data_IF_108095554857
#
_entry.id   IF_108095554857
#
_cell.length_a   1.000
_cell.length_b   1.000
_cell.length_c   1.000
_cell.angle_alpha   90.00
_cell.angle_beta   90.00
_cell.angle_gamma   90.00
#
_symmetry.space_group_name_H-M   'P 1'
#
loop_
_entity.id
_entity.type
_entity.pdbx_description
1 polymer ?
#
# COMPACT_ATOMS: atom_id res chain seq x y z
N UNK A 1 61.91 14.47 30.31
CA UNK A 1 60.71 14.27 29.12
C UNK A 1 59.92 12.89 29.56
N UNK A 2 58.62 13.04 30.07
CA UNK A 2 58.08 11.43 30.24
C UNK A 2 57.24 10.61 29.38
N UNK A 3 57.85 9.91 28.90
CA UNK A 3 57.64 9.62 27.77
C UNK A 3 56.07 8.26 27.56
N UNK A 4 56.00 8.32 29.05
CA UNK A 4 54.64 7.24 29.73
C UNK A 4 53.49 8.43 29.33
N UNK A 5 54.02 9.92 29.75
CA UNK A 5 52.43 11.19 29.22
C UNK A 5 52.18 11.21 27.84
N UNK A 6 53.12 11.30 27.17
CA UNK A 6 52.84 11.09 25.58
C UNK A 6 52.36 10.67 24.98
N UNK A 7 52.06 8.89 25.19
CA UNK A 7 51.55 8.02 24.83
C UNK A 7 50.09 7.59 25.53
N UNK A 8 50.10 8.37 26.89
CA UNK A 8 48.31 8.11 26.96
C UNK A 8 47.58 9.66 26.40
N UNK A 9 48.34 10.24 25.91
CA UNK A 9 47.18 11.55 25.09
C UNK A 9 47.18 11.17 23.90
N UNK A 10 48.24 10.09 22.92
CA UNK A 10 47.95 10.21 21.77
C UNK A 10 46.68 8.43 21.92
N UNK A 11 46.81 7.58 23.26
CA UNK A 11 45.56 7.01 22.90
C UNK A 11 44.29 7.59 23.32
N UNK A 12 44.27 8.60 23.77
CA UNK A 12 43.00 9.26 23.87
C UNK A 12 42.26 9.77 22.47
N UNK A 13 43.33 10.38 21.43
CA UNK A 13 42.93 11.06 20.17
C UNK A 13 42.50 9.40 19.47
N UNK A 14 43.05 8.52 19.49
CA UNK A 14 42.59 7.54 18.39
C UNK A 14 41.10 6.99 19.03
N UNK A 15 40.81 6.98 20.00
CA UNK A 15 39.38 6.76 20.50
C UNK A 15 38.60 7.91 19.94
N UNK A 16 38.84 8.87 20.12
CA UNK A 16 37.97 9.81 19.88
C UNK A 16 38.03 10.26 18.04
N UNK A 17 38.62 9.78 17.32
CA UNK A 17 38.50 9.14 15.67
C UNK A 17 37.26 8.35 15.44
N UNK A 18 37.42 7.50 15.87
CA UNK A 18 36.49 6.34 16.05
C UNK A 18 35.13 6.42 15.85
N UNK A 19 34.82 7.54 17.02
CA UNK A 19 32.97 7.49 16.63
C UNK A 19 32.65 8.31 16.13
N UNK A 20 33.32 9.15 14.96
CA UNK A 20 32.82 9.88 14.41
C UNK A 20 32.23 9.48 12.85
N UNK A 21 32.82 7.85 12.61
CA UNK A 21 32.54 7.41 11.25
C UNK A 21 31.28 6.38 11.25
N UNK A 22 30.74 6.40 12.09
CA UNK A 22 29.12 5.80 12.51
C UNK A 22 27.84 7.27 11.14
N UNK A 23 28.61 6.94 10.23
CA UNK A 23 27.53 7.43 9.24
C UNK A 23 26.27 6.17 9.46
N UNK A 24 25.30 6.27 10.15
CA UNK A 24 24.13 6.05 10.16
C UNK A 24 23.33 6.37 9.23
N UNK A 25 23.72 5.85 7.39
CA UNK A 25 23.04 5.88 6.31
C UNK A 25 21.11 5.86 7.57
N UNK A 26 20.91 6.91 7.64
CA UNK A 26 19.44 6.77 8.00
C UNK A 26 18.57 7.17 6.65
N UNK A 27 18.66 5.69 6.26
CA UNK A 27 17.52 5.89 4.83
C UNK A 27 15.93 6.28 5.99
N UNK A 28 15.95 7.78 5.87
CA UNK A 28 14.82 8.29 5.95
C UNK A 28 13.65 7.67 5.16
N UNK A 29 13.11 5.90 5.63
CA UNK A 29 11.97 5.95 5.31
C UNK A 29 11.16 7.42 5.86
N UNK A 30 10.80 7.56 4.97
CA UNK A 30 9.51 8.69 4.50
C UNK A 30 8.93 8.40 5.37
N UNK A 31 8.78 8.66 6.72
CA UNK A 31 7.08 8.23 8.01
C UNK A 31 6.06 8.43 6.73
N UNK A 32 5.42 7.22 6.40
CA UNK A 32 4.15 7.42 5.46
C UNK A 32 2.85 8.20 6.34
N UNK A 33 2.60 9.41 5.69
CA UNK A 33 1.61 10.11 6.60
C UNK A 33 0.49 8.88 6.78
N UNK A 34 -0.35 9.40 7.97
CA UNK A 34 -1.19 8.31 8.96
C UNK A 34 -2.34 7.92 7.54
N UNK A 35 -2.85 8.80 6.79
CA UNK A 35 -3.57 8.20 6.01
C UNK A 35 -3.63 7.93 4.33
N UNK A 36 -2.17 7.67 4.67
CA UNK A 36 -1.64 7.08 2.97
C UNK A 36 -1.56 6.07 2.74
N UNK A 37 -2.27 5.53 1.89
CA UNK A 37 -2.81 4.01 0.90
C UNK A 37 -2.09 4.12 -0.36
N UNK A 38 -1.46 2.93 -0.56
CA UNK A 38 -0.98 2.61 -1.80
C UNK A 38 -2.10 1.41 -2.29
N UNK A 39 -2.72 1.26 -3.87
CA UNK A 39 -3.44 0.53 -3.79
C UNK A 39 -3.23 0.24 -5.50
N UNK A 40 -2.54 -0.92 -5.91
CA UNK A 40 -1.99 -1.62 -7.13
C UNK A 40 -3.38 -2.05 -7.90
N UNK A 41 -3.68 -1.57 -8.81
CA UNK A 41 -5.36 -1.12 -9.76
C UNK A 41 -4.73 -1.68 -11.34
N UNK A 42 -6.03 -3.08 -11.75
CA UNK A 42 -5.69 -3.26 -12.78
C UNK A 42 -6.16 -2.22 -13.72
N UNK A 43 -5.31 -1.78 -14.66
CA UNK A 43 -5.18 -0.87 -15.85
C UNK A 43 -6.39 -0.21 -16.17
N UNK A 44 -7.34 -2.06 -16.76
CA UNK A 44 -8.78 -1.49 -17.32
C UNK A 44 -9.43 -0.48 -16.20
N UNK A 45 -9.66 -1.13 -15.50
CA UNK A 45 -10.36 -0.17 -14.16
C UNK A 45 -9.91 0.87 -13.46
N UNK A 46 -8.49 1.34 -13.94
CA UNK A 46 -8.01 2.75 -13.34
C UNK A 46 -8.72 3.89 -12.96
N UNK A 47 -9.57 4.19 -14.70
CA UNK A 47 -10.05 5.17 -14.22
C UNK A 47 -11.22 5.38 -13.47
N UNK A 48 -11.97 4.15 -13.12
CA UNK A 48 -13.15 4.10 -12.31
C UNK A 48 -13.00 4.06 -10.78
N UNK A 49 -11.76 3.65 -10.40
CA UNK A 49 -11.40 3.66 -8.96
C UNK A 49 -10.38 5.45 -8.91
N UNK A 50 -10.05 5.67 -9.62
CA UNK A 50 -9.61 6.93 -9.24
C UNK A 50 -10.52 8.11 -9.07
N UNK A 51 -11.33 7.87 -9.86
CA UNK A 51 -12.67 8.59 -9.54
C UNK A 51 -13.53 8.40 -8.37
N UNK A 52 -13.59 7.28 -7.84
CA UNK A 52 -14.03 6.55 -6.72
C UNK A 52 -13.16 7.08 -5.38
N UNK A 53 -12.10 7.29 -5.94
CA UNK A 53 -10.65 7.67 -4.56
C UNK A 53 -10.93 9.27 -4.88
N UNK A 54 -11.45 9.63 -5.38
CA UNK A 54 -11.78 11.36 -5.55
C UNK A 54 -13.07 11.26 -5.11
N UNK A 55 -13.72 10.75 -4.90
CA UNK A 55 -15.34 10.97 -4.37
C UNK A 55 -15.14 10.51 -2.88
N UNK A 56 -14.48 9.65 -2.90
CA UNK A 56 -14.10 9.16 -1.08
C UNK A 56 -13.74 10.43 -0.65
N UNK A 57 -12.75 10.86 -0.66
CA UNK A 57 -11.61 11.85 0.09
C UNK A 57 -12.36 13.06 -0.07
N UNK A 58 -13.94 13.64 -0.78
CA UNK A 58 -14.33 14.69 -0.34
C UNK A 58 -14.82 14.92 0.83
N UNK A 59 -14.36 16.58 1.33
CA UNK A 59 -15.08 16.86 2.73
C UNK A 59 -16.68 15.90 2.65
N UNK A 60 -16.71 15.40 3.49
CA UNK A 60 -17.91 14.86 3.67
C UNK A 60 -18.00 15.07 5.49
N UNK A 61 -18.89 15.98 5.82
CA UNK A 61 -19.36 16.58 7.49
C UNK A 61 -19.65 15.48 8.27
N UNK A 62 -20.10 14.06 7.89
CA UNK A 62 -20.21 12.77 8.54
C UNK A 62 -19.37 11.91 8.77
N UNK A 63 -17.95 11.92 7.64
CA UNK A 63 -17.01 11.23 7.59
C UNK A 63 -15.39 12.27 7.89
N UNK A 64 -15.01 13.09 8.54
CA UNK A 64 -14.19 13.61 8.68
C UNK A 64 -13.04 12.89 8.33
N UNK A 65 -12.98 11.87 8.85
CA UNK A 65 -11.52 10.69 8.64
C UNK A 65 -11.23 10.38 7.38
N UNK A 66 -12.17 10.80 6.26
CA UNK A 66 -12.00 10.47 4.44
C UNK A 66 -10.87 11.65 4.41
N UNK A 67 -11.03 12.86 4.95
CA UNK A 67 -10.66 13.73 4.23
C UNK A 67 -9.38 13.80 4.22
N UNK A 68 -8.46 12.86 5.46
CA UNK A 68 -7.27 12.47 5.72
C UNK A 68 -6.46 11.49 4.93
N UNK A 69 -7.54 10.65 4.30
CA UNK A 69 -7.13 9.62 3.75
C UNK A 69 -6.43 9.98 2.38
N UNK A 70 -5.01 9.18 1.61
CA UNK A 70 -4.52 9.57 0.88
C UNK A 70 -3.83 8.50 -0.53
N UNK A 71 -5.43 8.25 -1.30
CA UNK A 71 -5.46 7.32 -2.07
C UNK A 71 -4.28 7.24 -2.83
N UNK A 72 -3.01 6.41 -3.63
CA UNK A 72 -2.13 6.41 -4.37
C UNK A 72 -2.41 5.11 -4.91
N UNK A 73 -2.65 5.53 -6.44
CA UNK A 73 -3.49 4.61 -6.96
C UNK A 73 -2.37 4.05 -8.77
N UNK A 74 -1.50 2.99 -8.41
CA UNK A 74 -0.60 2.63 -9.30
C UNK A 74 -1.50 1.28 -10.05
N UNK A 75 -1.51 1.70 -11.18
CA UNK A 75 -1.57 0.90 -12.06
C UNK A 75 -1.16 -0.45 -13.06
N UNK A 76 -0.96 -1.27 -13.14
CA UNK A 76 -0.45 -2.20 -14.13
C UNK A 76 -1.43 -3.14 -14.53
N UNK A 77 -0.97 -4.03 -15.31
CA UNK A 77 -1.98 -5.05 -15.95
C UNK A 77 -1.84 -6.47 -14.55
N UNK A 78 -3.11 -7.38 -14.36
CA UNK A 78 -3.01 -7.56 -13.58
C UNK A 78 -2.18 -8.74 -13.05
N UNK A 79 -1.39 -9.47 -14.01
CA UNK A 79 0.04 -10.40 -14.71
C UNK A 79 1.19 -9.70 -13.57
N UNK A 80 1.59 -8.39 -14.15
CA UNK A 80 2.38 -7.44 -13.54
C UNK A 80 2.31 -7.23 -12.27
N UNK A 81 1.03 -6.52 -11.85
CA UNK A 81 0.77 -6.94 -10.62
C UNK A 81 0.84 -8.07 -9.71
N UNK A 82 0.95 -9.00 -9.94
CA UNK A 82 0.98 -10.15 -9.24
C UNK A 82 2.53 -10.29 -9.20
N UNK A 83 3.32 -10.20 -10.13
CA UNK A 83 4.74 -10.43 -10.05
C UNK A 83 5.03 -9.47 -9.53
N UNK A 84 4.91 -7.93 -9.32
CA UNK A 84 5.22 -6.88 -8.44
C UNK A 84 5.11 -7.36 -6.73
N UNK A 85 3.81 -7.99 -6.62
CA UNK A 85 3.32 -7.92 -4.96
C UNK A 85 4.24 -9.92 -4.69
N UNK A 86 4.61 -10.48 -5.72
CA UNK A 86 5.34 -11.59 -5.34
C UNK A 86 6.80 -11.12 -5.21
N UNK A 87 7.38 -9.94 -5.80
CA UNK A 87 8.37 -9.82 -5.53
C UNK A 87 8.67 -8.87 -4.37
N UNK A 88 8.20 -8.67 -3.45
CA UNK A 88 8.24 -7.76 -2.15
C UNK A 88 7.95 -6.59 -2.54
N UNK A 89 7.12 -5.57 -3.69
CA UNK A 89 7.19 -4.70 -3.54
C UNK A 89 5.64 -4.23 -2.62
N UNK A 90 5.60 -3.07 -2.30
CA UNK A 90 4.88 -3.01 -1.30
C UNK A 90 3.70 -2.44 -1.77
N UNK A 91 2.34 -2.47 -1.64
CA UNK A 91 1.17 -2.11 -1.56
C UNK A 91 0.11 -2.60 -0.39
N UNK A 92 -0.65 -2.01 0.02
CA UNK A 92 -1.87 -2.35 0.90
C UNK A 92 -2.79 -3.03 0.40
N UNK A 93 -3.06 -2.86 -0.76
CA UNK A 93 -4.26 -3.52 -1.20
C UNK A 93 -3.90 -3.43 -3.21
N UNK A 94 -5.10 -4.99 -3.77
CA UNK A 94 -4.97 -5.13 -4.79
C UNK A 94 -6.23 -5.49 -5.56
N UNK A 95 -6.33 -4.52 -6.35
CA UNK A 95 -7.33 -4.70 -7.37
C UNK A 95 -7.02 -5.46 -9.09
N UNK A 96 -7.71 -6.82 -9.12
CA UNK A 96 -6.94 -7.24 -10.06
C UNK A 96 -7.82 -8.11 -10.56
N UNK A 97 -7.99 -8.29 -11.94
CA UNK A 97 -8.88 -9.24 -12.57
C UNK A 97 -9.20 -10.80 -12.57
N UNK A 98 -10.13 -11.17 -11.90
CA UNK A 98 -10.45 -12.64 -11.53
C UNK A 98 -10.07 -13.01 -10.23
N UNK A 99 -10.58 -14.34 -9.42
CA UNK A 99 -9.92 -15.03 -8.65
C UNK A 99 -8.79 -15.62 -8.63
N UNK A 100 -7.94 -15.63 -9.87
CA UNK A 100 -7.20 -16.23 -10.20
C UNK A 100 -5.71 -15.93 -10.01
N UNK A 101 -6.12 -14.47 -9.74
CA UNK A 101 -4.88 -13.76 -9.32
C UNK A 101 -4.40 -13.77 -8.53
N UNK A 102 -5.38 -13.51 -7.54
CA UNK A 102 -5.66 -13.81 -5.86
C UNK A 102 -5.23 -15.13 -5.09
N UNK A 103 -5.86 -16.15 -6.30
CA UNK A 103 -5.16 -17.32 -5.52
C UNK A 103 -3.50 -17.77 -5.95
N UNK A 104 -2.94 -17.17 -7.07
CA UNK A 104 -1.78 -17.29 -7.54
C UNK A 104 -0.94 -16.36 -6.32
N UNK A 105 -1.29 -15.07 -5.77
CA UNK A 105 -0.69 -14.86 -4.82
C UNK A 105 -0.80 -15.47 -3.52
N UNK A 106 -1.75 -16.17 -2.99
CA UNK A 106 -1.51 -17.03 -1.85
C UNK A 106 -0.97 -18.27 -1.97
N UNK A 107 -0.78 -18.79 -3.52
CA UNK A 107 0.13 -20.13 -3.58
C UNK A 107 1.73 -19.64 -3.50
N UNK A 108 1.99 -18.65 -4.21
CA UNK A 108 3.22 -18.06 -3.72
C UNK A 108 3.88 -17.69 -2.66
N UNK A 109 3.13 -17.11 -1.57
CA UNK A 109 2.83 -17.37 0.17
C UNK A 109 3.87 -18.20 0.22
N UNK A 110 4.36 -19.32 0.01
CA UNK A 110 5.31 -20.61 0.39
C UNK A 110 4.61 -20.59 2.09
N UNK A 111 3.15 -20.87 2.28
CA UNK A 111 2.41 -20.78 4.06
C UNK A 111 2.23 -19.00 4.28
N UNK A 112 2.66 -18.24 3.74
CA UNK A 112 2.42 -17.04 4.22
C UNK A 112 1.18 -16.47 4.12
N UNK A 113 0.54 -16.14 4.34
CA UNK A 113 -1.26 -15.38 3.94
C UNK A 113 -1.25 -14.25 3.21
N UNK A 114 -0.36 -13.79 2.04
CA UNK A 114 -0.44 -12.56 1.58
C UNK A 114 -1.63 -11.24 1.74
N UNK A 115 -2.82 -12.17 1.82
CA UNK A 115 -3.83 -11.40 1.56
C UNK A 115 -5.04 -12.03 3.11
N UNK A 116 -5.37 -10.74 3.57
CA UNK A 116 -6.66 -10.90 4.30
C UNK A 116 -8.01 -11.21 3.56
N UNK A 117 -8.38 -12.23 3.94
CA UNK A 117 -9.16 -12.81 3.36
C UNK A 117 -10.60 -12.65 3.51
N UNK A 118 -11.02 -11.93 4.56
CA UNK A 118 -12.12 -11.25 5.00
C UNK A 118 -12.35 -10.05 4.33
N UNK A 119 -11.74 -9.55 3.65
CA UNK A 119 -11.51 -8.16 3.01
C UNK A 119 -11.69 -8.51 1.07
N UNK A 120 -12.11 -9.68 0.68
CA UNK A 120 -12.14 -9.91 -0.67
C UNK A 120 -13.12 -9.99 -0.82
N UNK A 121 -13.68 -8.75 -1.90
CA UNK A 121 -14.58 -8.65 -2.52
C UNK A 121 -14.83 -8.35 -3.93
N UNK A 122 -16.02 -8.11 -5.04
CA UNK A 122 -15.95 -8.18 -6.55
C UNK A 122 -16.75 -7.22 -6.83
N UNK A 123 -15.91 -6.70 -7.69
CA UNK A 123 -16.56 -5.34 -8.57
C UNK A 123 -17.06 -5.95 -10.19
N UNK A 124 -18.18 -5.82 -10.16
CA UNK A 124 -18.48 -6.87 -12.18
C UNK A 124 -18.16 -5.39 -13.17
N UNK A 125 -17.90 -5.40 -14.33
CA UNK A 125 -17.75 -4.86 -15.58
C UNK A 125 -19.46 -4.91 -16.50
N UNK A 126 -19.62 -3.90 -17.12
CA UNK A 126 -20.78 -4.33 -17.79
C UNK A 126 -20.50 -5.28 -19.19
N UNK A 127 -19.40 -6.11 -19.33
CA UNK A 127 -18.48 -6.75 -20.38
C UNK A 127 -18.74 -8.07 -19.50
N UNK A 128 -18.81 -8.12 -18.45
CA UNK A 128 -18.63 -9.05 -17.21
C UNK A 128 -17.23 -9.75 -17.01
N UNK A 129 -16.59 -8.84 -17.33
CA UNK A 129 -15.34 -9.27 -16.30
C UNK A 129 -15.72 -8.47 -14.62
N UNK A 130 -14.76 -9.84 -13.96
CA UNK A 130 -14.93 -9.32 -12.67
C UNK A 130 -13.54 -8.88 -11.74
N UNK A 131 -13.59 -8.05 -11.45
CA UNK A 131 -12.91 -7.15 -10.61
C UNK A 131 -12.58 -7.62 -9.17
N UNK A 132 -11.55 -8.24 -8.46
CA UNK A 132 -11.44 -9.20 -7.12
C UNK A 132 -10.36 -7.97 -6.58
N UNK A 133 -11.10 -7.59 -5.19
CA UNK A 133 -10.09 -6.51 -4.05
C UNK A 133 -9.91 -7.49 -2.93
N UNK A 134 -8.81 -6.84 -2.88
CA UNK A 134 -8.17 -7.69 -1.49
C UNK A 134 -7.21 -6.76 -1.14
N UNK A 135 -7.50 -6.49 0.91
CA UNK A 135 -5.89 -5.77 1.50
C UNK A 135 -5.37 -7.01 1.62
N UNK A 136 -3.81 -6.22 1.87
CA UNK A 136 -2.92 -7.21 1.46
C UNK A 136 -2.15 -7.40 3.40
N UNK A 137 -1.90 -8.32 3.71
CA UNK A 137 -1.51 -8.58 5.35
C UNK A 137 -0.54 -7.99 5.68
N UNK A 138 0.56 -7.76 4.92
CA UNK A 138 1.60 -6.10 5.03
C UNK A 138 0.97 -5.25 4.95
N UNK A 139 0.39 -5.00 5.00
CA UNK A 139 -0.32 -3.33 5.31
C UNK A 139 -0.68 -3.61 6.42
N UNK A 140 0.04 -1.93 7.23
CA UNK A 140 -0.18 -1.46 8.87
C UNK A 140 -1.15 -0.10 8.18
N UNK A 141 -2.07 -0.18 7.29
CA UNK A 141 -3.07 1.00 6.96
C UNK A 141 -4.41 -0.18 6.70
N UNK A 142 -4.96 -1.25 6.99
CA UNK A 142 -5.88 -2.27 6.63
C UNK A 142 -6.75 -1.74 6.84
N UNK A 143 -7.09 -0.86 7.72
CA UNK A 143 -8.57 0.18 8.43
C UNK A 143 -8.61 1.29 7.38
N UNK A 144 -7.66 1.67 6.78
CA UNK A 144 -8.15 3.06 5.89
C UNK A 144 -8.84 2.20 4.48
N UNK A 145 -7.96 1.26 4.35
CA UNK A 145 -8.26 0.51 2.64
C UNK A 145 -9.13 0.16 3.15
N UNK A 146 -9.60 -0.84 4.36
CA UNK A 146 -10.96 -1.55 4.44
C UNK A 146 -12.37 -0.33 4.13
N UNK A 147 -12.05 0.91 4.80
CA UNK A 147 -13.19 1.93 4.98
C UNK A 147 -12.82 2.03 3.01
N UNK A 148 -12.10 2.54 2.46
CA UNK A 148 -12.27 2.45 0.97
C UNK A 148 -13.14 1.66 0.73
N UNK A 149 -12.71 0.30 0.56
CA UNK A 149 -13.46 -1.06 0.36
C UNK A 149 -15.00 -0.66 0.44
N UNK A 150 -15.19 -0.61 1.51
CA UNK A 150 -16.53 -0.68 2.07
C UNK A 150 -17.42 0.34 1.78
N UNK A 151 -16.76 1.74 1.00
CA UNK A 151 -17.53 3.02 0.56
C UNK A 151 -17.58 2.17 -0.39
N UNK A 152 -16.98 1.59 -1.58
CA UNK A 152 -16.93 1.18 -3.18
C UNK A 152 -18.00 -0.12 -3.11
N UNK A 153 -18.45 -1.00 -1.55
CA UNK A 153 -19.60 -1.62 -1.64
C UNK A 153 -21.05 -0.63 -1.73
N UNK A 154 -20.89 0.23 -1.35
CA UNK A 154 -22.07 1.15 -0.52
C UNK A 154 -22.71 1.58 -1.24
N UNK A 155 -23.92 1.83 -1.67
CA UNK A 155 -24.75 3.12 -2.37
C UNK A 155 -24.26 4.45 -2.96
N UNK A 156 -23.32 5.05 -2.31
CA UNK A 156 -22.90 6.14 -2.17
C UNK A 156 -21.93 6.18 -3.66
N UNK A 157 -21.37 4.91 -3.58
CA UNK A 157 -20.32 5.17 -4.55
C UNK A 157 -21.08 3.87 -6.08
N UNK A 158 -22.00 3.77 -6.04
CA UNK A 158 -23.21 3.28 -7.02
C UNK A 158 -23.30 3.98 -8.65
N UNK A 159 -23.36 5.56 -8.28
CA UNK A 159 -23.37 6.31 -9.38
C UNK A 159 -21.85 6.60 -10.08
N UNK A 160 -20.46 6.95 -9.37
CA UNK A 160 -19.49 7.03 -10.00
C UNK A 160 -19.02 5.60 -10.78
N UNK A 161 -19.51 4.29 -9.92
CA UNK A 161 -18.33 3.10 -10.14
C UNK A 161 -19.90 2.82 -11.80
N UNK A 162 -21.22 2.75 -11.98
CA UNK A 162 -22.06 2.79 -12.58
C UNK A 162 -21.68 3.95 -14.03
N UNK A 163 -21.11 5.15 -13.94
CA UNK A 163 -20.39 6.18 -14.91
C UNK A 163 -19.37 5.53 -15.43
N UNK A 164 -18.39 4.77 -14.65
CA UNK A 164 -17.78 4.25 -15.45
C UNK A 164 -17.47 2.76 -16.12
N UNK A 165 -19.13 1.95 -15.61
CA UNK A 165 -18.79 0.85 -16.35
C UNK A 165 -19.00 -0.68 -15.31
N UNK A 166 -18.89 -0.24 -13.83
CA UNK A 166 -18.79 -1.25 -12.80
C UNK A 166 -19.78 -0.99 -11.85
N UNK A 167 -19.99 -2.39 -11.34
CA UNK A 167 -21.14 -2.84 -10.85
C UNK A 167 -20.79 -3.75 -9.42
N UNK A 168 -21.19 -3.48 -7.81
CA UNK A 168 -21.27 -4.43 -7.22
C UNK A 168 -21.83 -5.44 -7.33
#
# INVERSE_FOLDING_TARGET
>A
MNIKKTVAVMLCAVFAAAMLSGCVSSTTVKEKDAGEVTIFVDETIKGAITDAAAAYTKPVREFPEREKAIILIVSDYTEDIVNRVENGEYADAVFVLGDEALNALDAAAEGKDFIVHSSRVALNSEDGAQYVIAVLNNSDRQSVVQGFIDYLMSDEAADVLGGNGLKK
#
